data_IF_677043374244
#
_entry.id   IF_677043374244
#
_cell.length_a   1.000
_cell.length_b   1.000
_cell.length_c   1.000
_cell.angle_alpha   90.00
_cell.angle_beta   90.00
_cell.angle_gamma   90.00
#
_symmetry.space_group_name_H-M   'P 1'
#
loop_
_entity.id
_entity.type
_entity.pdbx_description
1 polymer ?
#
# COMPACT_ATOMS: atom_id res chain seq x y z
N UNK A 1 -23.87 9.84 -2.07
CA UNK A 1 -23.69 10.19 -0.82
C UNK A 1 -22.22 10.99 -0.81
N UNK A 2 -22.01 12.03 -0.12
CA UNK A 2 -20.75 12.93 -0.04
C UNK A 2 -19.55 11.97 0.43
N UNK A 3 -18.54 12.31 1.08
CA UNK A 3 -17.50 11.71 1.76
C UNK A 3 -17.64 12.64 3.04
N UNK A 4 -17.41 11.71 3.85
CA UNK A 4 -17.44 12.86 5.56
C UNK A 4 -16.26 12.46 5.86
N UNK A 5 -15.86 13.93 6.85
CA UNK A 5 -14.55 13.53 8.07
C UNK A 5 -14.80 11.69 9.03
N UNK A 6 -16.08 11.21 9.37
CA UNK A 6 -16.17 10.50 9.81
C UNK A 6 -15.59 9.07 9.34
N UNK A 7 -16.11 8.97 7.83
CA UNK A 7 -15.53 7.88 6.61
C UNK A 7 -14.06 7.50 6.72
N UNK A 8 -12.73 8.87 7.43
CA UNK A 8 -11.61 8.78 7.39
C UNK A 8 -11.18 9.14 8.24
N UNK A 9 -11.37 8.42 9.74
CA UNK A 9 -10.79 8.57 10.93
C UNK A 9 -10.06 7.11 11.24
N UNK A 10 -8.74 7.27 11.37
CA UNK A 10 -7.65 6.23 11.54
C UNK A 10 -8.22 5.08 12.64
N UNK A 11 -9.06 4.44 12.41
CA UNK A 11 -10.27 3.39 13.18
C UNK A 11 -10.55 3.14 12.19
N UNK A 12 -10.92 1.46 12.37
CA UNK A 12 -11.62 0.41 11.41
C UNK A 12 -13.30 0.69 11.22
N UNK A 13 -13.73 0.75 10.20
CA UNK A 13 -15.51 0.62 10.16
C UNK A 13 -15.52 -0.46 10.60
N UNK A 14 -16.72 -0.61 11.97
CA UNK A 14 -17.27 -0.85 13.04
C UNK A 14 -18.29 -2.18 11.90
N UNK A 15 -17.97 -3.58 12.03
CA UNK A 15 -19.34 -4.23 11.24
C UNK A 15 -18.94 -4.29 9.53
N UNK A 16 -17.76 -3.58 9.20
CA UNK A 16 -17.38 -4.15 7.84
C UNK A 16 -16.79 -5.42 7.33
N UNK A 17 -17.24 -5.79 6.29
CA UNK A 17 -16.19 -7.14 6.28
C UNK A 17 -15.28 -7.33 6.21
N UNK A 18 -14.39 -6.14 5.25
CA UNK A 18 -12.88 -5.64 5.53
C UNK A 18 -12.82 -3.84 5.66
N UNK A 19 -11.63 -3.73 5.95
CA UNK A 19 -11.45 -2.14 6.13
C UNK A 19 -10.45 -2.00 5.37
N UNK A 20 -9.84 -1.58 4.04
CA UNK A 20 -8.64 -0.66 3.45
C UNK A 20 -8.37 0.13 3.43
N UNK A 21 -7.20 0.85 4.03
CA UNK A 21 -6.60 1.63 3.81
C UNK A 21 -5.15 1.49 2.88
N UNK A 22 -4.92 2.30 1.58
CA UNK A 22 -3.88 1.60 1.02
C UNK A 22 -2.96 3.41 0.33
N UNK A 23 -2.14 2.93 0.13
CA UNK A 23 -1.20 4.46 -0.15
C UNK A 23 -0.62 4.17 -1.66
N UNK A 24 -1.03 4.63 -2.32
CA UNK A 24 0.06 5.05 -3.91
C UNK A 24 1.02 5.74 -3.64
N UNK A 25 2.21 5.99 -4.50
CA UNK A 25 3.34 6.72 -4.58
C UNK A 25 4.39 6.69 -5.79
N UNK A 26 4.75 7.22 -6.37
CA UNK A 26 5.71 7.36 -7.58
C UNK A 26 6.80 8.30 -7.63
N UNK A 27 7.91 7.97 -7.14
CA UNK A 27 9.03 9.37 -7.25
C UNK A 27 10.21 9.07 -8.42
N UNK A 28 9.70 9.68 -9.33
CA UNK A 28 10.16 9.97 -10.56
C UNK A 28 11.82 9.99 -10.15
N UNK A 29 12.69 11.07 -9.51
CA UNK A 29 13.59 11.36 -9.10
C UNK A 29 14.59 10.07 -8.39
N UNK A 30 13.99 9.51 -7.99
CA UNK A 30 14.76 8.24 -7.11
C UNK A 30 13.90 6.97 -7.57
N UNK A 31 14.05 6.92 -9.13
CA UNK A 31 12.89 5.84 -9.86
C UNK A 31 12.36 4.52 -9.09
N UNK A 32 11.28 5.28 -7.85
CA UNK A 32 10.73 4.20 -7.37
C UNK A 32 9.54 4.58 -6.94
N UNK A 33 8.69 3.40 -6.91
CA UNK A 33 7.01 3.33 -6.66
C UNK A 33 7.14 2.33 -5.27
N UNK A 34 6.19 3.18 -4.56
CA UNK A 34 5.83 2.97 -2.66
C UNK A 34 4.52 2.32 -2.88
N UNK A 35 4.42 1.10 -2.24
CA UNK A 35 2.76 0.89 -1.91
C UNK A 35 2.68 0.73 -0.42
N UNK A 36 1.90 1.35 0.32
CA UNK A 36 1.22 0.54 1.72
C UNK A 36 -0.30 0.68 1.67
N UNK A 37 -0.56 -0.81 2.33
CA UNK A 37 -1.99 -1.28 1.98
C UNK A 37 -1.92 -2.02 3.93
N UNK A 38 -2.86 -1.55 4.35
CA UNK A 38 -3.86 -2.07 5.33
C UNK A 38 -4.67 -2.56 5.30
N UNK A 39 -5.34 -3.99 5.33
CA UNK A 39 -6.28 -4.70 5.25
C UNK A 39 -7.20 -5.21 6.36
N UNK A 40 -7.80 -4.57 7.05
CA UNK A 40 -8.64 -5.21 8.50
C UNK A 40 -10.05 -5.96 8.02
N UNK A 41 -9.67 -7.54 8.19
CA UNK A 41 -10.65 -8.41 8.24
C UNK A 41 -11.15 -8.92 9.55
N UNK A 42 -12.28 -7.82 10.28
CA UNK A 42 -12.64 -7.76 11.28
C UNK A 42 -12.80 -9.42 12.03
N UNK A 43 -13.91 -10.19 10.62
CA UNK A 43 -14.64 -11.84 10.95
C UNK A 43 -13.40 -12.50 11.24
N UNK A 44 -12.03 -12.32 10.23
CA UNK A 44 -10.99 -13.22 10.31
C UNK A 44 -10.43 -13.43 11.74
N UNK A 45 -10.53 -12.04 11.95
CA UNK A 45 -9.73 -11.67 13.30
C UNK A 45 -8.23 -11.50 13.13
N UNK A 46 -7.98 -10.97 11.90
CA UNK A 46 -6.72 -10.57 11.28
C UNK A 46 -6.52 -9.35 10.30
N UNK A 47 -5.52 -8.82 10.01
CA UNK A 47 -4.98 -7.16 9.59
C UNK A 47 -4.06 -8.54 8.67
N UNK A 48 -4.33 -7.55 7.02
CA UNK A 48 -2.93 -8.32 5.94
C UNK A 48 -2.11 -7.00 5.50
N UNK A 49 -1.31 -6.57 6.11
CA UNK A 49 -0.13 -5.84 5.65
C UNK A 49 0.75 -5.99 4.28
N UNK A 50 0.69 -5.01 4.00
CA UNK A 50 1.35 -4.96 2.31
C UNK A 50 2.38 -3.75 2.42
N UNK A 51 4.02 -3.74 2.31
CA UNK A 51 4.37 -2.70 2.07
C UNK A 51 5.26 -3.39 0.67
N UNK A 52 5.76 -2.46 0.23
CA UNK A 52 6.62 -2.93 -1.37
C UNK A 52 7.06 -1.57 -1.85
N UNK A 53 8.29 -1.49 -1.85
CA UNK A 53 9.26 -0.48 -2.52
C UNK A 53 9.80 -0.94 -3.83
N UNK A 54 9.69 -0.93 -5.03
CA UNK A 54 9.60 -1.19 -6.03
C UNK A 54 10.37 0.03 -6.85
N UNK A 55 12.25 -0.42 -7.16
CA UNK A 55 12.71 0.52 -7.96
C UNK A 55 13.24 -0.29 -9.63
N UNK A 56 13.50 1.13 -10.20
CA UNK A 56 13.65 0.15 -11.65
C UNK A 56 14.82 -0.22 -11.81
N UNK A 57 15.08 -0.93 -12.04
CA UNK A 57 16.32 -2.11 -12.50
C UNK A 57 16.99 -3.24 -11.79
N UNK A 58 16.39 -2.65 -10.11
CA UNK A 58 16.76 -3.12 -9.04
C UNK A 58 15.79 -4.46 -8.33
N UNK A 59 16.12 -5.40 -7.38
CA UNK A 59 15.40 -6.23 -6.67
C UNK A 59 14.16 -5.52 -6.24
N UNK A 60 13.01 -5.90 -5.69
CA UNK A 60 11.98 -5.46 -4.81
C UNK A 60 12.26 -5.62 -3.48
N UNK A 61 11.83 -4.65 -2.37
CA UNK A 61 11.86 -5.14 -1.12
C UNK A 61 10.47 -5.00 -0.81
N UNK A 62 9.81 -5.72 -0.45
CA UNK A 62 8.11 -6.51 0.21
C UNK A 62 8.30 -6.62 1.66
N UNK A 63 7.45 -6.34 2.52
CA UNK A 63 7.08 -6.42 4.06
C UNK A 63 5.24 -7.24 3.30
N UNK A 64 5.25 -8.52 3.56
CA UNK A 64 4.55 -9.13 3.31
C UNK A 64 3.88 -9.77 5.03
N UNK A 65 2.56 -9.02 5.51
CA UNK A 65 2.16 -9.64 6.56
C UNK A 65 0.88 -10.48 6.67
N UNK A 66 0.14 -11.48 7.02
CA UNK A 66 -1.36 -11.84 7.30
C UNK A 66 -1.97 -11.95 8.09
N UNK A 67 -0.75 -12.11 9.17
CA UNK A 67 -1.83 -12.46 11.06
C UNK A 67 -1.55 -11.31 11.70
N UNK A 68 -1.53 -10.03 11.54
CA UNK A 68 -1.09 -9.37 12.30
C UNK A 68 -2.01 -9.15 13.37
N UNK A 69 -2.52 -8.23 14.45
CA UNK A 69 -4.02 -8.80 15.07
C UNK A 69 -4.57 -7.21 14.45
N UNK A 70 -6.13 -7.46 15.16
CA UNK A 70 -7.09 -6.54 14.64
C UNK A 70 -7.24 -5.13 15.08
N UNK A 71 -6.74 -3.84 14.40
CA UNK A 71 -6.77 -2.79 15.06
C UNK A 71 -8.10 -2.61 15.94
N UNK A 72 -7.85 -1.49 16.94
CA UNK A 72 -9.49 -1.34 17.95
C UNK A 72 -9.64 -0.05 17.97
N UNK A 73 -8.94 0.62 17.68
CA UNK A 73 -9.02 2.48 17.69
C UNK A 73 -8.01 3.23 17.07
N UNK A 74 -6.70 2.64 16.98
CA UNK A 74 -5.52 3.22 15.67
C UNK A 74 -5.31 2.23 14.96
N UNK A 75 -4.82 3.47 13.25
CA UNK A 75 -3.79 1.97 12.39
C UNK A 75 -2.39 1.93 13.11
N UNK A 76 -2.46 1.42 13.74
CA UNK A 76 -1.00 1.06 14.75
C UNK A 76 -1.04 -0.29 15.03
N UNK A 77 0.23 -1.04 14.32
CA UNK A 77 0.12 -2.79 14.43
C UNK A 77 1.61 -2.50 14.98
N UNK A 78 2.21 -3.51 15.87
CA UNK A 78 3.17 -4.32 16.10
C UNK A 78 2.98 -5.83 16.52
N UNK A 79 4.18 -6.34 15.85
CA UNK A 79 4.09 -7.80 15.68
C UNK A 79 5.55 -8.02 15.69
N UNK A 80 6.00 -9.32 15.63
CA UNK A 80 8.20 -9.18 16.01
C UNK A 80 8.50 -9.03 14.59
N UNK A 81 9.30 -8.11 14.03
CA UNK A 81 9.78 -7.62 13.11
C UNK A 81 8.82 -6.49 12.19
N UNK A 82 8.19 -6.25 12.88
CA UNK A 82 7.01 -4.82 11.76
C UNK A 82 6.36 -4.46 13.07
N UNK A 83 6.62 -2.45 12.69
CA UNK A 83 5.81 -1.62 13.47
C UNK A 83 5.34 -0.84 12.15
N UNK A 84 4.29 -0.29 12.14
CA UNK A 84 3.41 0.45 11.56
C UNK A 84 2.14 1.11 11.75
N UNK A 85 2.10 2.31 11.20
CA UNK A 85 1.35 2.95 11.92
C UNK A 85 0.51 4.61 10.61
N UNK A 86 -0.83 3.91 10.68
CA UNK A 86 -0.92 5.28 9.31
C UNK A 86 -2.00 5.94 10.45
N UNK A 87 -0.93 7.38 10.88
CA UNK A 87 -2.24 8.20 11.48
C UNK A 87 -2.70 9.14 10.34
N UNK A 88 -3.95 9.66 11.36
CA UNK A 88 -4.72 10.71 10.47
C UNK A 88 -5.02 11.78 11.74
N UNK A 89 -4.11 12.91 10.91
CA UNK A 89 -4.08 14.06 12.15
C UNK A 89 -5.30 14.97 11.74
N UNK A 90 -5.56 14.93 10.54
CA UNK A 90 -6.97 15.85 9.88
C UNK A 90 -7.45 15.02 9.26
N UNK A 91 -8.80 14.71 9.54
CA UNK A 91 -9.50 13.75 8.19
C UNK A 91 -9.50 14.32 6.88
N UNK A 92 -9.31 13.83 5.88
CA UNK A 92 -9.57 14.64 4.55
C UNK A 92 -8.75 15.17 4.15
N UNK A 93 -7.77 15.78 4.86
CA UNK A 93 -6.66 16.83 4.95
C UNK A 93 -5.20 15.88 5.01
N UNK A 94 -4.79 15.82 6.11
CA UNK A 94 -3.53 15.29 6.54
C UNK A 94 -3.37 13.81 7.23
N UNK A 95 -2.40 13.09 6.68
CA UNK A 95 -2.09 11.43 7.20
C UNK A 95 -0.90 11.30 7.35
N UNK A 96 -0.13 10.46 8.11
CA UNK A 96 1.01 9.93 7.85
C UNK A 96 0.95 8.56 7.84
N UNK A 97 2.50 8.51 7.43
CA UNK A 97 2.55 6.49 7.81
C UNK A 97 4.30 6.53 8.20
N UNK A 98 3.69 6.01 9.96
CA UNK A 98 5.55 5.23 10.06
C UNK A 98 5.34 3.95 10.04
N UNK A 99 6.69 2.99 9.24
CA UNK A 99 6.80 1.95 8.69
C UNK A 99 8.53 1.61 10.01
N UNK A 100 8.41 0.86 10.71
CA UNK A 100 9.47 0.05 10.53
C UNK A 100 9.72 -1.39 11.04
N UNK A 101 10.30 -2.03 9.90
CA UNK A 101 10.26 -3.08 9.39
C UNK A 101 11.68 -3.97 8.49
N UNK A 102 11.40 -5.30 8.82
CA UNK A 102 12.38 -6.19 7.79
C UNK A 102 11.28 -7.10 6.41
N UNK A 103 12.12 -5.89 5.66
CA UNK A 103 11.35 -5.96 4.45
C UNK A 103 12.37 -7.21 3.58
N UNK A 104 11.45 -8.30 3.00
CA UNK A 104 12.12 -9.45 1.70
C UNK A 104 12.66 -8.95 0.62
N UNK A 105 13.90 -8.98 0.15
CA UNK A 105 14.55 -8.80 -1.15
C UNK A 105 13.75 -9.94 -1.77
N UNK A 106 13.15 -9.39 -3.10
CA UNK A 106 12.86 -10.23 -3.87
C UNK A 106 13.34 -10.13 -5.66
N UNK A 107 13.68 -10.73 -6.07
CA UNK A 107 14.39 -10.89 -7.72
C UNK A 107 13.11 -10.51 -8.61
N UNK A 108 13.48 -9.63 -9.56
CA UNK A 108 12.04 -8.84 -10.61
C UNK A 108 11.28 -10.03 -10.59
N UNK A 109 10.12 -9.97 -10.83
CA UNK A 109 8.56 -11.12 -11.34
C UNK A 109 8.58 -12.27 -10.37
N UNK A 110 9.68 -12.66 -9.10
CA UNK A 110 8.99 -13.18 -8.12
C UNK A 110 7.69 -13.09 -7.60
N UNK A 111 6.90 -13.77 -6.85
CA UNK A 111 5.84 -13.62 -6.09
C UNK A 111 5.92 -13.27 -4.64
N UNK A 112 5.55 -12.48 -4.03
CA UNK A 112 5.97 -12.15 -2.78
C UNK A 112 4.66 -13.03 -1.94
N UNK A 113 4.56 -13.30 -1.00
CA UNK A 113 3.90 -14.07 0.01
C UNK A 113 4.56 -14.19 1.44
N UNK A 114 3.28 -14.31 2.47
CA UNK A 114 3.41 -14.28 3.79
C UNK A 114 4.41 -15.74 4.44
N UNK A 115 4.53 -16.64 3.24
CA UNK A 115 5.60 -17.98 3.39
C UNK A 115 7.22 -17.88 2.47
N UNK A 116 7.35 -16.71 2.11
CA UNK A 116 8.22 -16.50 1.18
C UNK A 116 9.39 -16.54 2.15
N UNK A 117 10.19 -16.69 1.76
CA UNK A 117 11.73 -16.59 2.41
C UNK A 117 12.77 -16.51 1.54
N UNK A 118 13.94 -15.34 2.25
CA UNK A 118 15.09 -15.24 1.74
C UNK A 118 15.64 -14.10 2.29
N UNK A 119 16.74 -13.38 1.85
CA UNK A 119 17.49 -12.22 2.05
C UNK A 119 16.14 -11.11 2.65
N UNK A 120 16.64 -10.88 4.50
CA UNK A 120 15.80 -9.85 4.78
C UNK A 120 16.81 -8.44 5.42
N UNK A 121 16.02 -7.04 4.50
CA UNK A 121 16.86 -5.60 4.69
C UNK A 121 16.03 -5.03 5.75
N UNK A 122 16.26 -3.90 6.90
CA UNK A 122 15.65 -2.72 7.27
C UNK A 122 15.09 -2.07 5.92
N UNK A 123 13.40 -1.92 6.49
CA UNK A 123 12.60 -0.94 5.78
C UNK A 123 12.16 -0.02 6.82
N UNK A 124 12.10 1.11 6.58
CA UNK A 124 11.46 2.42 7.49
C UNK A 124 10.84 3.52 6.07
N UNK A 125 9.16 3.95 6.58
CA UNK A 125 8.89 5.29 6.29
C UNK A 125 8.63 5.61 6.84
N UNK A 126 8.91 7.11 6.58
CA UNK A 126 8.55 8.52 7.49
C UNK A 126 7.98 9.44 6.54
N UNK A 127 6.49 9.41 6.54
CA UNK A 127 5.97 10.38 5.29
C UNK A 127 4.87 10.76 6.20
N UNK A 128 4.41 11.64 5.41
CA UNK A 128 3.37 13.01 5.54
C UNK A 128 2.31 13.05 3.88
N UNK A 129 1.35 12.78 4.40
CA UNK A 129 0.45 13.16 3.21
C UNK A 129 -0.42 13.72 3.49
N UNK A 130 -0.74 15.02 2.55
CA UNK A 130 -1.34 16.09 2.14
C UNK A 130 -2.62 16.14 0.89
N UNK A 131 -3.79 16.54 1.31
CA UNK A 131 -4.44 16.18 0.27
C UNK A 131 -4.19 17.20 -0.54
N UNK A 132 -4.49 16.76 -2.04
CA UNK A 132 -4.37 18.20 -2.93
C UNK A 132 -5.66 18.09 -4.15
N UNK A 133 -6.91 17.71 -3.73
CA UNK A 133 -7.96 17.66 -3.98
C UNK A 133 -9.10 17.41 -3.69
N UNK A 134 -10.31 17.19 -3.40
CA UNK A 134 -11.81 16.57 -2.98
C UNK A 134 -11.96 15.38 -3.09
N UNK A 135 -11.93 14.33 -1.88
CA UNK A 135 -11.94 12.73 -2.29
C UNK A 135 -13.35 12.53 -3.48
N UNK A 136 -13.19 11.70 -4.06
CA UNK A 136 -14.14 11.32 -4.86
C UNK A 136 -14.47 9.67 -4.28
N UNK A 137 -15.95 9.71 -4.18
CA UNK A 137 -16.36 8.12 -3.49
C UNK A 137 -15.83 7.03 -4.67
N UNK A 138 -16.10 6.12 -4.03
CA UNK A 138 -15.88 4.78 -5.33
C UNK A 138 -16.47 3.47 -4.30
N UNK A 139 -17.38 3.88 -4.63
CA UNK A 139 -18.90 2.74 -4.09
C UNK A 139 -18.67 2.61 -2.19
N UNK A 140 -17.98 1.49 -1.78
CA UNK A 140 -18.53 1.53 -0.41
C UNK A 140 -16.72 2.48 0.23
N UNK A 141 -16.15 3.28 -0.59
CA UNK A 141 -15.42 4.08 -0.19
C UNK A 141 -15.32 5.14 -0.80
N UNK A 142 -14.03 5.54 -1.08
CA UNK A 142 -13.56 7.32 -1.57
C UNK A 142 -11.55 6.70 -2.45
N UNK A 143 -11.11 7.62 -2.95
CA UNK A 143 -9.96 8.22 -3.07
C UNK A 143 -10.05 9.48 -2.85
N UNK A 144 -8.11 9.87 -3.11
CA UNK A 144 -7.49 11.03 -2.56
C UNK A 144 -6.73 10.90 -3.11
N UNK A 145 -6.35 11.94 -4.18
CA UNK A 145 -4.89 12.66 -4.84
C UNK A 145 -4.19 13.21 -3.31
N UNK A 146 -3.30 13.22 -3.36
CA UNK A 146 -2.17 13.60 -1.53
C UNK A 146 -0.82 13.87 -2.84
N UNK A 147 -0.65 14.77 -1.69
CA UNK A 147 1.25 15.18 -1.82
C UNK A 147 2.07 13.85 -0.61
N UNK A 148 2.71 13.55 -1.30
CA UNK A 148 3.59 12.71 0.29
C UNK A 148 4.94 13.35 -0.25
N UNK A 149 5.00 13.55 1.19
CA UNK A 149 6.91 13.78 1.71
C UNK A 149 7.26 12.85 2.63
N UNK A 150 8.59 13.20 2.66
CA UNK A 150 9.35 12.65 3.61
C UNK A 150 10.46 11.59 3.25
N UNK A 151 10.90 10.18 3.97
CA UNK A 151 11.83 9.40 3.88
C UNK A 151 11.05 7.59 3.34
N UNK A 152 12.36 7.30 2.72
CA UNK A 152 12.03 6.23 2.06
C UNK A 152 13.35 5.40 2.78
N UNK A 153 13.62 4.66 3.63
CA UNK A 153 14.71 3.97 3.82
C UNK A 153 14.52 2.45 3.35
N UNK A 154 15.68 2.17 3.14
CA UNK A 154 15.68 0.54 2.46
C UNK A 154 17.34 0.12 2.34
N UNK A 155 17.62 -0.59 3.44
CA UNK A 155 18.93 -1.16 3.65
C UNK A 155 20.11 -0.26 4.49
N UNK A 156 20.49 0.43 3.37
CA UNK A 156 21.72 1.54 4.11
C UNK A 156 21.57 2.88 3.19
N UNK A 157 20.60 2.35 1.97
CA UNK A 157 20.30 3.62 1.52
C UNK A 157 18.91 4.77 2.19
N UNK A 158 18.80 5.76 1.75
CA UNK A 158 17.62 6.85 2.06
C UNK A 158 16.94 7.57 1.40
N UNK A 159 15.98 7.45 0.76
CA UNK A 159 15.54 8.34 -0.75
C UNK A 159 14.44 9.32 0.48
N UNK A 160 14.60 10.70 0.59
CA UNK A 160 13.98 12.10 0.46
C UNK A 160 12.90 11.71 -0.34
N UNK A 161 11.58 12.02 -0.56
CA UNK A 161 10.53 11.80 -1.87
C UNK A 161 9.89 13.65 -1.09
N UNK A 162 9.50 13.94 -2.20
CA UNK A 162 8.56 15.05 -2.63
C UNK A 162 7.57 14.43 -3.66
N UNK A 163 6.47 13.83 -3.80
CA UNK A 163 5.91 13.62 -5.11
C UNK A 163 4.42 13.86 -4.92
N UNK A 164 3.75 13.08 -6.10
CA UNK A 164 2.16 13.08 -6.03
C UNK A 164 1.65 11.72 -5.57
N UNK A 165 0.54 11.55 -4.81
CA UNK A 165 0.47 9.76 -4.85
C UNK A 165 -1.68 9.79 -4.61
N UNK A 166 -1.67 8.59 -4.35
CA UNK A 166 -3.11 8.20 -4.30
C UNK A 166 -3.15 7.63 -3.36
N UNK A 167 -4.67 8.09 -1.99
CA UNK A 167 -4.53 7.64 -0.76
C UNK A 167 -6.19 6.91 -1.07
N UNK A 168 -6.49 5.86 -0.82
CA UNK A 168 -7.77 5.03 -0.85
C UNK A 168 -7.86 4.38 0.37
N UNK A 169 -9.29 4.39 0.72
CA UNK A 169 -10.00 3.79 1.96
C UNK A 169 -11.29 3.10 1.04
N UNK A 170 -11.73 1.58 1.32
CA UNK A 170 -12.55 0.99 0.84
C UNK A 170 -13.21 -0.09 2.05
N UNK A 171 -13.97 -0.39 2.62
CA UNK A 171 -14.96 -1.22 3.51
C UNK A 171 -16.07 -2.45 3.24
N UNK A 172 -16.05 -2.49 1.71
CA UNK A 172 -16.69 -3.63 1.07
C UNK A 172 -15.65 -5.06 1.20
N UNK A 173 -14.82 -4.58 1.34
CA UNK A 173 -13.58 -6.36 1.37
C UNK A 173 -13.10 -6.52 -0.41
N UNK A 174 -13.42 -5.28 -0.85
CA UNK A 174 -12.96 -5.06 -2.31
C UNK A 174 -11.81 -4.22 -2.76
N UNK A 175 -10.77 -4.66 -3.52
CA UNK A 175 -9.87 -3.98 -3.43
C UNK A 175 -9.79 -2.64 -3.98
N UNK A 176 -8.86 -1.63 -3.98
CA UNK A 176 -8.84 -0.08 -4.59
C UNK A 176 -9.17 -0.51 -5.83
N UNK A 177 -10.03 0.24 -6.61
CA UNK A 177 -10.16 0.64 -8.44
C UNK A 177 -8.91 1.48 -8.68
N UNK A 178 -7.71 0.50 -8.96
CA UNK A 178 -6.56 1.44 -9.90
C UNK A 178 -7.03 1.20 -11.64
N UNK A 179 -7.27 2.60 -12.29
CA UNK A 179 -7.23 2.34 -13.06
C UNK A 179 -6.12 1.88 -13.93
N UNK A 180 -6.23 0.83 -15.13
CA UNK A 180 -5.33 0.36 -16.30
C UNK A 180 -4.80 1.04 -17.14
N UNK A 181 -3.84 0.57 -17.57
CA UNK A 181 -2.77 1.29 -18.15
C UNK A 181 -3.00 0.71 -19.26
N UNK A 182 -2.71 2.32 -20.08
CA UNK A 182 -2.34 1.37 -21.79
C UNK A 182 -1.10 0.58 -21.60
N UNK A 183 -1.27 -0.71 -22.55
CA UNK A 183 -0.22 -1.80 -22.58
C UNK A 183 0.80 -1.40 -23.47
N UNK A 184 1.19 -0.50 -24.02
CA UNK A 184 1.98 0.19 -24.81
C UNK A 184 3.02 1.16 -23.97
N UNK A 185 2.58 1.66 -22.75
CA UNK A 185 3.90 2.01 -21.34
C UNK A 185 4.40 1.25 -20.62
N UNK A 186 5.88 1.50 -20.86
CA UNK A 186 6.98 0.28 -20.10
C UNK A 186 6.76 0.88 -18.61
N UNK A 187 6.89 -0.32 -17.57
CA UNK A 187 6.12 0.61 -16.37
C UNK A 187 7.96 0.39 -15.47
N UNK A 188 8.24 1.05 -14.88
CA UNK A 188 9.30 1.74 -13.96
C UNK A 188 9.58 -0.16 -13.47
N UNK A 189 8.72 -0.75 -12.49
CA UNK A 189 8.54 -1.92 -12.07
C UNK A 189 7.34 -2.04 -11.92
N UNK A 190 7.88 -3.66 -11.37
CA UNK A 190 6.33 -4.45 -10.75
C UNK A 190 6.54 -5.31 -9.51
N UNK A 191 5.39 -5.73 -9.08
CA UNK A 191 4.97 -6.11 -8.22
C UNK A 191 4.33 -7.68 -8.51
N UNK A 192 4.57 -8.54 -7.64
CA UNK A 192 3.48 -9.65 -7.59
C UNK A 192 3.50 -10.38 -6.12
N UNK A 193 1.82 -10.00 -5.61
CA UNK A 193 2.00 -10.89 -4.41
C UNK A 193 0.68 -11.82 -4.34
N UNK A 194 1.14 -12.72 -3.41
CA UNK A 194 0.19 -13.88 -3.06
C UNK A 194 -0.66 -13.99 -2.10
N UNK A 195 -1.69 -14.36 -1.65
CA UNK A 195 -2.45 -14.27 -0.13
C UNK A 195 -2.96 -15.27 0.19
N UNK A 196 -2.84 -16.26 0.83
CA UNK A 196 -3.51 -17.26 1.67
C UNK A 196 -5.05 -16.91 1.16
N UNK A 197 -5.90 -17.98 1.47
CA UNK A 197 -7.12 -17.52 1.20
C UNK A 197 -7.90 -18.81 1.93
N UNK A 198 -8.63 -18.66 3.48
CA UNK A 198 -9.83 -19.93 3.82
C UNK A 198 -10.08 -20.97 3.14
N UNK A 199 -10.78 -20.91 1.90
CA UNK A 199 -11.95 -21.35 1.20
C UNK A 199 -10.97 -20.88 -0.23
N UNK A 200 -10.02 -21.79 -1.12
CA UNK A 200 -9.74 -21.89 -2.22
C UNK A 200 -8.14 -21.65 -2.43
N UNK A 201 -7.64 -21.58 -3.95
CA UNK A 201 -6.64 -21.17 -4.20
C UNK A 201 -6.23 -20.01 -4.12
N UNK A 202 -4.37 -19.34 -3.54
CA UNK A 202 -4.61 -18.66 -3.32
C UNK A 202 -4.65 -17.00 -4.15
N UNK A 203 -4.90 -16.04 -3.51
CA UNK A 203 -5.35 -14.83 -4.18
C UNK A 203 -4.19 -14.09 -4.36
N UNK A 204 -3.75 -13.71 -5.76
CA UNK A 204 -2.54 -13.72 -6.68
C UNK A 204 -2.64 -11.96 -7.10
N UNK A 205 -1.97 -11.15 -6.74
CA UNK A 205 -2.37 -9.25 -7.49
C UNK A 205 -0.86 -8.92 -8.18
N UNK A 206 -0.58 -8.45 -9.06
CA UNK A 206 -0.27 -7.86 -9.72
C UNK A 206 -0.41 -6.96 -9.71
N UNK A 207 1.08 -5.91 -9.67
CA UNK A 207 0.98 -4.18 -10.10
C UNK A 207 2.30 -3.47 -10.69
N UNK A 208 2.02 -2.54 -11.16
CA UNK A 208 3.32 -1.67 -11.60
C UNK A 208 3.15 -0.32 -11.83
N UNK A 209 4.67 0.04 -11.61
CA UNK A 209 4.26 1.68 -11.48
C UNK A 209 4.63 1.98 -12.88
N UNK A 210 4.04 3.63 -12.65
CA UNK A 210 4.61 4.27 -14.21
C UNK A 210 5.12 5.27 -14.19
N UNK A 211 6.08 5.81 -14.66
CA UNK A 211 6.18 7.55 -14.47
C UNK A 211 5.44 8.40 -15.63
N UNK A 212 6.06 9.74 -16.00
CA UNK A 212 5.65 10.13 -17.15
C UNK A 212 4.69 11.60 -16.76
N UNK A 213 4.05 12.08 -17.63
CA UNK A 213 3.27 12.91 -17.53
C UNK A 213 1.86 12.70 -16.71
N UNK A 214 1.47 11.20 -16.07
CA UNK A 214 0.75 10.95 -15.30
C UNK A 214 1.18 9.53 -14.72
N UNK A 215 2.11 10.17 -13.81
CA UNK A 215 2.59 9.24 -12.70
C UNK A 215 1.65 8.34 -11.70
N UNK A 216 2.18 6.81 -11.42
CA UNK A 216 1.10 6.15 -11.10
C UNK A 216 1.27 4.71 -10.59
N UNK A 217 0.45 3.92 -9.93
CA UNK A 217 0.37 2.59 -10.00
C UNK A 217 -0.74 2.18 -10.98
N UNK A 218 -0.83 0.84 -11.55
CA UNK A 218 -1.87 0.20 -11.70
C UNK A 218 -1.80 -1.34 -11.70
N UNK A 219 -3.12 -1.92 -11.57
CA UNK A 219 -3.25 -3.40 -11.20
C UNK A 219 -2.98 -3.63 -13.04
N UNK A 220 -2.22 -5.31 -12.85
CA UNK A 220 -2.00 -5.78 -13.74
C UNK A 220 -2.58 -7.23 -14.18
N UNK A 221 -3.51 -7.18 -15.10
CA UNK A 221 -4.12 -8.57 -15.27
C UNK A 221 -3.15 -9.51 -15.61
N UNK A 222 -4.00 -10.73 -14.71
CA UNK A 222 -2.99 -11.85 -14.70
C UNK A 222 -2.59 -12.88 -16.42
N UNK A 223 -3.04 -12.41 -16.66
CA UNK A 223 -2.44 -12.83 -18.74
C UNK A 223 -1.43 -11.77 -19.27
N UNK A 224 -0.87 -10.58 -18.39
CA UNK A 224 0.14 -10.38 -19.01
C UNK A 224 1.65 -10.52 -18.64
N UNK A 225 2.21 -11.44 -18.86
CA UNK A 225 3.52 -12.42 -18.44
C UNK A 225 4.27 -12.57 -19.77
#
# INVERSE_FOLDING_TARGET
MEVTNDDDRARPVPGAPADVVELHFVTETAALGGLVRLDVRGAAGATRLLVAVVRSGEPNVVVVDHELPVPRHSFELRAPGVWVELGCETPLDHWTVGLEAFGLVLDRGEVASPVSRGERVPVGLDLDLDTTAPPARTGDGFHLPVRVHGDVLVADARYGIDTQGTRFRRWDGRRPLVPPRPADETPGGSLAVSWPEEDGPPAEERWAWYGGSAPGWAALDAQSA
#
